data_IF_963280018617
#
_entry.id   IF_963280018617
#
_cell.length_a   1.000
_cell.length_b   1.000
_cell.length_c   1.000
_cell.angle_alpha   90.00
_cell.angle_beta   90.00
_cell.angle_gamma   90.00
#
_symmetry.space_group_name_H-M   'P 1'
#
loop_
_entity.id
_entity.type
_entity.pdbx_description
1 polymer ?
#
# COMPACT_ATOMS: atom_id res chain seq x y z
N UNK A 1 33.73 2.72 -3.41
CA UNK A 1 33.28 3.25 -2.17
C UNK A 1 31.38 3.83 -2.90
N UNK A 2 31.05 2.67 -3.51
CA UNK A 2 29.61 2.72 -3.87
C UNK A 2 28.53 2.67 -3.09
N UNK A 3 28.16 3.82 -2.37
CA UNK A 3 27.46 3.55 -1.38
C UNK A 3 26.18 2.92 -1.16
N UNK A 4 26.28 1.87 -0.28
CA UNK A 4 24.84 1.23 0.54
C UNK A 4 23.50 2.61 0.71
N UNK A 5 22.83 2.01 -0.84
CA UNK A 5 21.52 2.33 -1.38
C UNK A 5 20.34 0.99 -1.37
N UNK A 6 20.59 -0.49 -1.19
CA UNK A 6 19.82 -1.32 -1.01
C UNK A 6 19.46 -1.97 -0.11
N UNK A 7 19.63 -1.36 1.61
CA UNK A 7 19.19 -2.21 2.50
C UNK A 7 17.98 -1.74 2.91
N UNK A 8 17.31 -0.91 2.81
CA UNK A 8 15.88 -0.47 3.89
C UNK A 8 14.89 -1.31 3.19
N UNK A 9 15.12 -2.14 1.74
CA UNK A 9 13.95 -3.22 1.48
C UNK A 9 14.11 -4.56 2.43
N UNK A 10 15.17 -4.56 2.35
CA UNK A 10 15.65 -6.00 2.98
C UNK A 10 15.42 -6.29 4.58
N UNK A 11 15.39 -5.22 5.18
CA UNK A 11 14.83 -4.91 6.42
C UNK A 11 13.72 -5.66 6.86
N UNK A 12 12.58 -5.01 5.92
CA UNK A 12 11.55 -5.81 6.08
C UNK A 12 10.98 -7.18 5.76
N UNK A 13 11.82 -8.05 5.37
CA UNK A 13 11.07 -9.22 4.42
C UNK A 13 10.23 -9.20 3.08
N UNK A 14 10.07 -8.09 2.88
CA UNK A 14 9.07 -8.03 1.81
C UNK A 14 9.92 -8.29 0.55
N UNK A 15 8.87 -9.08 -0.44
CA UNK A 15 8.69 -8.73 -1.50
C UNK A 15 9.37 -7.92 -2.47
N UNK A 16 10.31 -7.90 -3.22
CA UNK A 16 11.13 -6.55 -3.74
C UNK A 16 10.02 -5.69 -3.91
N UNK A 17 9.22 -6.05 -5.01
CA UNK A 17 8.02 -5.22 -5.31
C UNK A 17 7.24 -4.50 -4.22
N UNK A 18 7.03 -5.17 -3.57
CA UNK A 18 6.15 -4.57 -2.68
C UNK A 18 7.03 -3.37 -1.52
N UNK A 19 8.35 -3.47 -1.20
CA UNK A 19 9.44 -2.99 -0.78
C UNK A 19 9.17 -1.88 -1.23
N UNK A 20 9.96 -2.05 -2.98
CA UNK A 20 10.09 -0.47 -3.34
C UNK A 20 8.69 -0.15 -3.93
N UNK A 21 7.82 -0.39 -4.30
CA UNK A 21 6.50 0.75 -4.32
C UNK A 21 6.04 1.20 -2.86
N UNK A 22 6.33 0.82 -1.57
CA UNK A 22 5.53 1.54 -0.45
C UNK A 22 6.56 2.16 -0.30
N UNK A 23 8.06 2.09 -0.51
CA UNK A 23 8.84 3.07 -0.06
C UNK A 23 8.93 4.07 -0.80
N UNK A 24 8.59 4.46 -2.51
CA UNK A 24 8.95 4.90 -3.77
C UNK A 24 7.59 5.50 -4.30
N UNK A 25 6.86 4.70 -4.72
CA UNK A 25 5.85 4.87 -5.43
C UNK A 25 4.50 5.17 -4.00
N UNK A 26 4.19 4.54 -3.08
CA UNK A 26 3.43 4.84 -1.79
C UNK A 26 3.00 6.43 -1.54
N UNK A 27 2.34 6.81 -2.36
CA UNK A 27 2.22 8.58 -1.38
C UNK A 27 1.24 8.44 -0.45
N UNK A 28 -0.13 7.81 -0.98
CA UNK A 28 -1.03 7.83 -0.36
C UNK A 28 -2.30 7.01 -0.99
N UNK A 29 -2.74 6.55 0.28
CA UNK A 29 -3.94 5.51 -0.04
C UNK A 29 -4.80 4.84 -1.67
N UNK A 30 -4.33 6.09 -2.26
CA UNK A 30 -4.93 6.59 -3.45
C UNK A 30 -4.18 5.96 -4.29
N UNK A 31 -3.12 5.40 -4.24
CA UNK A 31 -2.23 4.69 -5.39
C UNK A 31 -2.21 3.56 -4.91
N UNK A 32 -2.77 2.83 -4.07
CA UNK A 32 -3.28 1.40 -3.96
C UNK A 32 -4.71 1.23 -5.01
N UNK A 33 -5.76 2.59 -5.02
CA UNK A 33 -6.59 1.91 -6.11
C UNK A 33 -6.27 1.31 -7.60
N UNK A 34 -7.25 0.62 -7.86
CA UNK A 34 -7.06 -0.08 -9.11
C UNK A 34 -7.37 0.68 -10.17
N UNK A 35 -6.88 0.55 -11.23
CA UNK A 35 -7.67 1.09 -12.64
C UNK A 35 -8.17 0.02 -13.41
N UNK A 36 -7.71 -1.09 -13.16
CA UNK A 36 -8.32 -2.26 -14.00
C UNK A 36 -7.90 -3.66 -13.12
N UNK A 37 -8.62 -4.58 -13.30
CA UNK A 37 -8.61 -5.79 -12.76
C UNK A 37 -6.79 -6.60 -12.48
N UNK A 38 -5.88 -6.55 -13.18
CA UNK A 38 -4.55 -6.98 -13.20
C UNK A 38 -3.96 -5.78 -11.99
N UNK A 39 -4.12 -4.57 -12.12
CA UNK A 39 -3.89 -3.33 -10.99
C UNK A 39 -4.09 -4.52 -9.59
N UNK A 40 -5.75 -4.35 -9.82
CA UNK A 40 -6.24 -4.65 -8.75
C UNK A 40 -5.86 -6.12 -7.71
N UNK A 41 -5.29 -6.42 -8.27
CA UNK A 41 -4.79 -7.88 -8.07
C UNK A 41 -2.99 -7.77 -7.52
N UNK A 42 -2.56 -6.88 -8.01
CA UNK A 42 -1.55 -5.93 -7.56
C UNK A 42 -1.66 -5.97 -6.48
N UNK A 43 -2.36 -5.02 -6.18
CA UNK A 43 -2.34 -3.91 -5.33
C UNK A 43 -3.21 -4.99 -3.92
N UNK A 44 -3.76 -5.93 -4.41
CA UNK A 44 -4.44 -6.37 -3.23
C UNK A 44 -2.81 -7.42 -2.78
N UNK A 45 -1.80 -7.83 -3.42
CA UNK A 45 -1.07 -8.76 -3.20
C UNK A 45 -0.19 -7.77 -2.22
N UNK A 46 0.25 -6.74 -2.93
CA UNK A 46 1.19 -5.70 -2.14
C UNK A 46 0.40 -5.35 -0.70
N UNK A 47 -0.44 -4.80 -0.87
CA UNK A 47 -1.44 -4.57 0.35
C UNK A 47 -1.06 -5.97 1.89
N UNK A 48 -1.58 -7.23 1.27
CA UNK A 48 -1.40 -8.36 2.02
C UNK A 48 0.00 -8.56 2.39
N UNK A 49 1.12 -8.63 1.49
CA UNK A 49 2.78 -8.54 1.59
C UNK A 49 2.68 -7.73 3.29
N UNK A 50 2.18 -6.30 2.90
CA UNK A 50 2.37 -5.75 3.36
C UNK A 50 2.43 -5.60 5.29
N UNK A 51 0.77 -6.12 5.11
CA UNK A 51 0.10 -6.55 6.46
C UNK A 51 1.38 -7.69 7.13
N UNK A 52 1.20 -8.61 6.11
CA UNK A 52 1.64 -9.98 6.78
C UNK A 52 3.28 -9.63 7.48
N UNK A 53 4.15 -9.04 6.79
CA UNK A 53 5.32 -7.96 6.82
C UNK A 53 5.00 -7.31 8.00
N UNK A 54 4.21 -6.33 8.45
CA UNK A 54 3.48 -5.96 9.42
C UNK A 54 3.65 -6.31 10.74
N UNK A 55 2.67 -7.75 10.78
CA UNK A 55 2.40 -8.62 11.85
C UNK A 55 3.50 -9.41 12.38
N UNK A 56 4.39 -9.35 11.32
CA UNK A 56 5.78 -10.19 11.48
C UNK A 56 6.53 -9.33 12.60
N UNK A 57 6.61 -8.10 12.06
CA UNK A 57 7.36 -7.07 12.74
C UNK A 57 6.52 -6.59 13.98
N UNK A 58 5.35 -6.76 14.08
CA UNK A 58 4.64 -6.50 15.70
C UNK A 58 5.32 -6.76 16.94
N UNK A 59 5.73 -7.70 17.05
CA UNK A 59 6.43 -7.34 18.28
C UNK A 59 8.03 -6.40 18.52
N UNK A 60 8.34 -6.13 17.41
CA UNK A 60 9.39 -5.71 17.14
C UNK A 60 8.27 -3.91 17.36
N UNK A 61 8.07 -3.47 16.70
CA UNK A 61 6.91 -2.13 16.60
C UNK A 61 6.20 -1.72 17.46
N UNK A 62 5.77 -2.68 18.15
CA UNK A 62 4.72 -2.32 19.74
C UNK A 62 5.20 -1.59 20.55
N UNK A 63 6.27 -1.90 21.06
CA UNK A 63 7.27 -0.60 22.02
C UNK A 63 7.45 0.53 21.57
N UNK A 64 7.72 0.71 19.96
CA UNK A 64 8.05 1.77 19.34
C UNK A 64 6.88 2.71 18.65
N UNK A 65 5.33 2.04 18.76
CA UNK A 65 4.22 2.44 18.64
C UNK A 65 3.66 3.28 19.74
N UNK A 66 2.93 4.21 19.54
CA UNK A 66 2.40 4.67 20.59
C UNK A 66 0.84 3.91 20.72
N UNK A 67 0.22 4.57 21.59
CA UNK A 67 -1.29 3.49 21.95
C UNK A 67 -2.42 3.45 20.52
N UNK A 68 -2.30 4.61 19.80
CA UNK A 68 -3.06 4.75 18.59
C UNK A 68 -2.66 3.84 17.34
N UNK A 69 -1.28 3.59 16.91
CA UNK A 69 -0.65 2.78 16.71
C UNK A 69 -0.66 1.36 17.30
N UNK A 70 -0.69 0.65 18.34
CA UNK A 70 -0.34 -0.24 18.93
C UNK A 70 -2.24 -0.80 18.78
N UNK A 71 -3.02 0.13 18.67
CA UNK A 71 -4.82 -0.53 18.66
C UNK A 71 -4.49 -0.94 17.15
N UNK A 72 -4.30 -0.09 16.03
CA UNK A 72 -3.94 -0.09 14.79
C UNK A 72 -3.35 -1.93 14.59
N UNK A 73 -1.64 -2.16 15.26
CA UNK A 73 -1.15 -3.26 15.19
C UNK A 73 -2.27 -4.72 15.89
N UNK A 74 -2.92 -4.33 16.29
CA UNK A 74 -3.26 -5.46 17.04
C UNK A 74 -5.02 -5.73 16.29
N UNK A 75 -4.96 -5.28 15.00
CA UNK A 75 -5.75 -5.21 14.70
C UNK A 75 -5.65 -5.44 12.78
N UNK A 76 -4.01 -5.41 13.43
CA UNK A 76 -3.61 -6.00 11.55
C UNK A 76 -3.90 -7.55 11.24
N UNK A 77 -4.22 -8.22 11.66
CA UNK A 77 -4.27 -9.64 11.63
C UNK A 77 -5.67 -9.98 11.60
N UNK A 78 -6.98 -8.32 11.24
CA UNK A 78 -8.42 -8.94 11.49
C UNK A 78 -8.04 -8.28 9.66
N UNK A 79 -7.83 -6.99 9.43
CA UNK A 79 -7.47 -6.68 8.10
C UNK A 79 -6.79 -7.37 7.29
N UNK A 80 -5.66 -8.21 7.40
CA UNK A 80 -4.79 -9.28 7.06
C UNK A 80 -5.59 -10.25 6.39
N UNK A 81 -7.12 -10.57 7.18
CA UNK A 81 -8.18 -11.42 7.36
C UNK A 81 -8.99 -10.89 6.34
N UNK A 82 -9.08 -9.62 5.99
CA UNK A 82 -10.45 -8.91 5.19
C UNK A 82 -9.85 -8.71 3.78
N UNK A 83 -8.18 -8.42 3.68
CA UNK A 83 -7.86 -8.20 2.42
C UNK A 83 -7.71 -9.75 1.96
N UNK A 84 -7.18 -10.95 2.30
CA UNK A 84 -7.11 -12.43 2.21
C UNK A 84 -8.84 -12.89 1.70
N UNK A 85 -9.56 -12.62 2.30
CA UNK A 85 -10.40 -13.08 2.05
C UNK A 85 -11.24 -11.92 0.29
N UNK A 86 -10.86 -10.92 0.35
CA UNK A 86 -11.21 -10.07 -0.56
C UNK A 86 -10.67 -10.60 -2.00
N UNK A 87 -9.43 -10.48 -1.86
CA UNK A 87 -8.45 -11.31 -3.09
C UNK A 87 -8.56 -12.18 -3.32
N UNK A 88 -9.39 -13.56 -2.23
CA UNK A 88 -10.01 -14.84 -2.70
C UNK A 88 -11.15 -14.65 -3.39
N UNK A 89 -11.40 -13.79 -3.19
CA UNK A 89 -13.07 -13.30 -3.81
C UNK A 89 -12.97 -12.97 -5.59
N UNK A 90 -11.88 -12.10 -5.49
CA UNK A 90 -11.67 -11.10 -7.13
C UNK A 90 -11.09 -12.39 -7.59
N UNK A 91 -10.46 -13.54 -7.30
CA UNK A 91 -9.87 -14.69 -8.27
C UNK A 91 -8.07 -14.20 -7.77
N UNK A 92 -7.54 -13.06 -7.24
CA UNK A 92 -6.09 -13.07 -7.27
C UNK A 92 -5.44 -13.80 -5.89
N UNK A 93 -5.94 -14.30 -5.08
CA UNK A 93 -5.49 -14.99 -3.94
C UNK A 93 -5.97 -16.36 -4.44
N UNK A 94 -5.60 -17.09 -4.97
CA UNK A 94 -5.77 -18.89 -5.21
C UNK A 94 -4.51 -19.52 -4.48
N UNK A 95 -5.31 -20.30 -3.06
CA UNK A 95 -4.41 -20.93 -1.93
C UNK A 95 -4.37 -22.60 -2.86
N UNK A 96 -3.09 -22.85 -3.46
CA UNK A 96 -2.90 -24.27 -4.53
C UNK A 96 -2.68 -25.26 -3.70
N UNK A 97 -3.96 -25.93 -2.82
CA UNK A 97 -4.03 -27.03 -3.21
C UNK A 97 -5.60 -27.67 -3.36
N UNK A 98 -5.00 -28.03 -4.71
CA UNK A 98 -5.99 -29.02 -5.33
C UNK A 98 -6.25 -28.43 -7.17
N UNK A 99 -6.23 -29.26 -8.05
CA UNK A 99 -6.38 -29.04 -9.35
C UNK A 99 -7.21 -28.22 -10.10
N UNK A 100 -7.61 -27.53 -10.96
CA UNK A 100 -8.35 -26.21 -11.48
C UNK A 100 -9.49 -26.33 -11.85
N UNK A 101 -10.51 -26.33 -10.65
CA UNK A 101 -12.11 -25.37 -11.26
C UNK A 101 -12.09 -23.89 -11.78
N UNK A 102 -12.23 -24.11 -12.75
CA UNK A 102 -12.09 -22.66 -13.61
C UNK A 102 -12.98 -21.78 -13.04
N UNK A 103 -12.80 -21.27 -11.87
CA UNK A 103 -13.25 -19.45 -11.53
C UNK A 103 -12.49 -18.61 -11.68
N UNK A 104 -12.38 -18.56 -13.38
CA UNK A 104 -12.04 -16.97 -13.96
C UNK A 104 -13.71 -16.37 -13.42
N UNK A 105 -13.55 -15.96 -12.07
CA UNK A 105 -14.51 -15.42 -11.49
C UNK A 105 -14.93 -14.31 -11.28
N UNK A 106 -15.46 -13.91 -13.19
CA UNK A 106 -16.10 -12.96 -13.49
C UNK A 106 -15.57 -11.17 -12.73
N UNK A 107 -14.14 -11.30 -12.48
CA UNK A 107 -13.38 -10.06 -11.91
C UNK A 107 -13.43 -8.94 -12.67
N UNK A 108 -12.99 -9.16 -13.98
CA UNK A 108 -13.20 -8.22 -14.63
C UNK A 108 -14.67 -7.72 -14.87
N UNK A 109 -15.36 -8.42 -15.04
CA UNK A 109 -16.93 -7.80 -15.34
C UNK A 109 -17.26 -7.25 -14.41
N UNK A 110 -17.20 -7.83 -12.78
CA UNK A 110 -17.32 -6.85 -11.19
C UNK A 110 -16.37 -6.05 -11.02
N UNK A 111 -15.57 -5.56 -11.81
CA UNK A 111 -14.36 -5.02 -11.75
C UNK A 111 -14.26 -3.64 -10.76
N UNK A 112 -15.60 -2.85 -11.47
CA UNK A 112 -16.31 -1.50 -10.89
C UNK A 112 -16.86 -1.56 -9.54
N UNK A 113 -17.21 -2.81 -9.07
CA UNK A 113 -17.76 -3.50 -7.81
C UNK A 113 -16.25 -3.85 -6.76
N UNK A 114 -15.59 -4.46 -7.50
CA UNK A 114 -14.72 -4.92 -6.86
C UNK A 114 -13.90 -3.90 -6.27
N UNK A 115 -13.55 -2.42 -7.39
CA UNK A 115 -13.01 -1.56 -6.97
C UNK A 115 -13.47 -0.57 -6.20
N UNK A 116 -14.87 -0.61 -6.02
CA UNK A 116 -15.73 0.43 -5.06
C UNK A 116 -15.40 -0.43 -3.61
N UNK A 117 -15.49 -1.85 -3.54
CA UNK A 117 -15.26 -2.28 -2.36
C UNK A 117 -14.21 -2.32 -1.64
N UNK A 118 -12.88 -2.37 -2.55
CA UNK A 118 -11.56 -2.11 -2.40
C UNK A 118 -10.86 -0.92 -1.75
N UNK A 119 -11.86 -0.06 -2.38
CA UNK A 119 -11.29 1.59 -1.94
C UNK A 119 -11.75 1.89 -0.87
N UNK A 120 -13.28 1.28 -0.53
CA UNK A 120 -14.00 1.35 0.79
C UNK A 120 -13.02 0.60 2.17
N UNK A 121 -12.75 -0.31 1.58
CA UNK A 121 -11.83 -0.89 2.66
C UNK A 121 -10.53 -0.97 2.44
N UNK A 122 -9.66 -0.09 1.65
CA UNK A 122 -8.49 0.81 2.07
C UNK A 122 -8.83 2.13 2.83
N UNK A 123 -9.77 2.44 2.40
CA UNK A 123 -10.41 3.74 3.64
C UNK A 123 -10.27 3.01 5.03
N UNK A 124 -11.20 1.84 4.86
CA UNK A 124 -11.32 1.21 6.71
C UNK A 124 -9.81 1.31 7.06
N UNK A 125 -9.20 0.32 6.64
CA UNK A 125 -7.50 0.29 6.99
C UNK A 125 -6.55 1.58 7.29
N UNK A 126 -6.37 1.74 6.46
CA UNK A 126 -5.63 2.64 6.23
C UNK A 126 -5.84 3.83 6.95
N UNK A 127 -7.39 4.73 6.80
CA UNK A 127 -7.30 5.97 7.14
C UNK A 127 -8.24 6.21 8.39
N UNK A 128 -9.78 5.31 8.25
CA UNK A 128 -10.31 4.88 9.76
C UNK A 128 -9.67 3.89 10.71
N UNK A 129 -8.95 2.79 10.45
CA UNK A 129 -7.91 2.02 10.96
C UNK A 129 -6.43 2.27 11.32
N UNK A 130 -5.87 3.76 11.06
CA UNK A 130 -4.69 4.21 11.53
C UNK A 130 -3.52 4.03 10.55
N UNK A 131 -3.55 3.05 9.97
CA UNK A 131 -2.33 2.09 9.24
C UNK A 131 -1.59 2.66 8.50
N UNK A 132 -1.61 3.94 8.10
CA UNK A 132 -1.05 5.17 7.64
C UNK A 132 0.39 5.36 8.95
N UNK A 133 -0.39 5.85 9.97
CA UNK A 133 0.49 5.98 10.90
C UNK A 133 1.23 4.43 11.46
N UNK A 134 1.30 3.58 11.09
CA UNK A 134 1.82 2.36 11.22
C UNK A 134 2.97 2.50 9.90
N UNK A 135 2.84 2.88 8.98
CA UNK A 135 3.52 3.02 7.85
C UNK A 135 4.58 4.18 8.23
N UNK A 136 4.00 5.07 8.77
CA UNK A 136 5.03 6.30 9.48
C UNK A 136 5.89 5.95 10.45
N UNK A 137 6.19 4.80 10.95
CA UNK A 137 6.52 4.21 11.99
C UNK A 137 8.02 3.54 11.38
N UNK A 138 7.51 2.67 10.61
CA UNK A 138 8.19 1.80 9.84
C UNK A 138 9.49 2.63 8.60
N UNK A 139 9.45 3.95 8.75
CA UNK A 139 9.80 5.29 7.95
C UNK A 139 9.47 4.53 6.30
N UNK A 140 8.63 3.91 5.99
CA UNK A 140 7.94 3.74 4.65
C UNK A 140 7.37 4.58 3.58
N UNK A 141 7.24 5.62 4.44
CA UNK A 141 7.00 7.27 3.47
C UNK A 141 8.23 7.66 3.81
N UNK A 142 8.81 7.52 2.70
CA UNK A 142 10.07 8.20 2.35
C UNK A 142 9.83 9.60 2.31
N UNK A 143 10.48 10.25 3.21
CA UNK A 143 9.84 12.02 3.60
C UNK A 143 10.18 12.50 2.11
N UNK A 144 9.25 12.70 1.48
CA UNK A 144 8.87 13.66 0.40
C UNK A 144 8.51 15.28 1.08
N UNK A 145 9.41 15.44 2.33
CA UNK A 145 9.33 16.42 2.77
C UNK A 145 10.97 16.51 2.82
N UNK A 146 11.46 17.15 0.71
CA UNK A 146 11.97 17.70 1.10
C UNK A 146 11.09 18.41 0.24
N UNK A 147 11.43 19.81 0.66
CA UNK A 147 10.31 21.26 -0.25
C UNK A 147 11.17 21.65 -1.58
N UNK A 148 11.33 20.93 -2.29
CA UNK A 148 11.53 21.43 -3.30
C UNK A 148 10.20 22.71 -3.55
N UNK A 149 10.81 23.93 -3.07
CA UNK A 149 9.99 25.32 -3.00
C UNK A 149 10.48 25.72 -4.87
N UNK A 150 9.51 25.04 -5.95
CA UNK A 150 9.73 25.34 -7.19
C UNK A 150 9.17 27.18 -6.44
N UNK A 151 10.02 27.69 -6.28
CA UNK A 151 10.04 29.03 -6.48
C UNK A 151 9.42 29.54 -7.91
N UNK A 152 8.11 29.34 -8.06
CA UNK A 152 7.81 29.84 -9.58
C UNK A 152 8.14 31.46 -9.56
N UNK A 153 9.20 32.06 -10.55
CA UNK A 153 9.65 32.93 -11.05
C UNK A 153 8.32 32.77 -11.96
N UNK A 154 7.52 33.63 -12.64
CA UNK A 154 6.60 33.88 -13.10
C UNK A 154 7.15 34.40 -14.60
N UNK A 155 6.97 33.96 -16.03
CA UNK A 155 7.13 34.79 -17.19
C UNK A 155 6.12 35.66 -17.14
N UNK A 156 6.77 36.99 -16.82
CA UNK A 156 6.31 38.17 -17.05
C UNK A 156 6.72 38.38 -18.43
N UNK A 157 5.13 38.34 -18.72
CA UNK A 157 4.05 39.06 -20.12
C UNK A 157 4.78 40.49 -19.95
N UNK A 158 5.66 40.54 -20.43
CA UNK A 158 5.53 42.47 -20.58
C UNK A 158 5.89 42.68 -22.31
N UNK A 159 4.30 42.39 -22.55
CA UNK A 159 3.58 42.71 -24.37
C UNK A 159 3.11 43.88 -23.94
N UNK A 160 3.84 45.00 -24.99
CA UNK A 160 2.80 45.89 -25.16
C UNK A 160 3.10 47.64 -24.85
N UNK A 161 4.32 48.33 -25.21
CA UNK A 161 4.10 49.70 -25.85
C UNK A 161 5.58 50.47 -25.85
N UNK A 162 5.65 50.89 -27.01
CA UNK A 162 6.54 51.87 -27.17
C UNK A 162 8.21 51.40 -27.29
#
# INVERSE_FOLDING_TARGET
MEKERKQTADRIGMASDVGDFFSKQFNNVKDLFATNQSELEKNINRVKDLLMAVKEKIKMLEPMANDAQKKTLSHVDSYLEEVQSFGSQVGSISFSAHPPQTVVRDGSAKFEENKGRWQQMLTDIFDKGGFDKVLTLLNLKSAGHCTLAAAIIAPIVLAFVR
#
